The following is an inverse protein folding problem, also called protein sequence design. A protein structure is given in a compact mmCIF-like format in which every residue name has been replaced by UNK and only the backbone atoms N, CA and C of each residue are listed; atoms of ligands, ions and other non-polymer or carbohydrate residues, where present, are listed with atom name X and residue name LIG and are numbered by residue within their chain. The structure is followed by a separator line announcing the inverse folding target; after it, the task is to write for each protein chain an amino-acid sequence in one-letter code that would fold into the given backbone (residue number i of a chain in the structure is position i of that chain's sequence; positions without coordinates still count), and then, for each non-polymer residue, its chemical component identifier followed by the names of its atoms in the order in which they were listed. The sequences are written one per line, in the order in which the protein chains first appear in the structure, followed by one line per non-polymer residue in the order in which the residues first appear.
data_IF_807867361574
#
_entry.id   IF_807867361574
#
_cell.length_a   1.000
_cell.length_b   1.000
_cell.length_c   1.000
_cell.angle_alpha   90.00
_cell.angle_beta   90.00
_cell.angle_gamma   90.00
#
_symmetry.space_group_name_H-M   'P 1'
#
loop_
_entity.id
_entity.type
_entity.pdbx_description
1 polymer ?
#
# COMPACT_ATOMS: atom_id res chain seq x y z
N UNK A 1 -2.56 12.74 11.92
CA UNK A 1 -2.80 11.79 10.74
C UNK A 1 -2.16 12.19 9.44
N UNK A 2 -2.93 13.84 8.92
CA UNK A 2 -2.22 13.98 7.87
C UNK A 2 -0.71 14.39 7.37
N UNK A 3 -0.09 14.67 8.63
CA UNK A 3 1.54 14.98 8.03
C UNK A 3 1.84 13.84 8.02
N UNK A 4 1.41 12.78 8.87
CA UNK A 4 2.28 11.29 8.66
C UNK A 4 1.84 10.47 7.45
N UNK A 5 0.45 11.37 6.62
CA UNK A 5 0.21 10.46 5.36
C UNK A 5 1.09 10.99 4.54
N UNK A 6 1.00 12.37 4.08
CA UNK A 6 2.26 13.02 3.15
C UNK A 6 3.80 12.45 3.54
N UNK A 7 4.17 12.25 4.64
CA UNK A 7 5.37 11.65 4.73
C UNK A 7 5.41 10.15 4.31
N UNK A 8 4.20 9.43 4.65
CA UNK A 8 4.05 8.29 3.45
C UNK A 8 4.14 7.99 2.45
N UNK A 9 2.94 8.75 1.65
CA UNK A 9 3.04 9.13 0.40
C UNK A 9 4.62 9.53 -0.77
N UNK A 10 5.50 10.79 0.45
CA UNK A 10 6.63 10.50 -0.24
C UNK A 10 7.72 9.73 -0.21
N UNK A 11 7.72 8.80 0.91
CA UNK A 11 8.41 7.59 0.79
C UNK A 11 8.23 6.77 -0.23
N UNK A 12 7.12 6.44 -0.74
CA UNK A 12 6.36 5.39 -1.79
C UNK A 12 6.47 5.86 -3.02
N UNK A 13 6.58 7.22 -2.99
CA UNK A 13 6.93 7.76 -4.79
C UNK A 13 8.14 7.85 -4.27
N UNK A 14 9.27 8.06 -3.46
CA UNK A 14 10.53 8.13 -3.78
C UNK A 14 10.84 6.55 -4.30
N UNK A 15 10.11 5.56 -3.59
CA UNK A 15 10.49 3.82 -3.63
C UNK A 15 9.84 3.58 -5.15
N UNK A 16 8.91 3.62 -5.67
CA UNK A 16 8.10 4.03 -7.17
C UNK A 16 9.04 4.23 -8.09
N UNK A 17 9.67 5.70 -7.65
CA UNK A 17 10.57 6.00 -8.88
C UNK A 17 11.65 5.60 -8.88
N UNK A 18 12.42 4.40 -8.36
CA UNK A 18 13.62 3.48 -8.23
C UNK A 18 12.86 2.19 -8.78
N UNK A 19 12.04 1.97 -8.53
CA UNK A 19 11.51 1.00 -9.04
C UNK A 19 10.65 1.21 -10.83
N UNK A 20 10.39 2.43 -11.32
CA UNK A 20 10.39 2.73 -12.49
C UNK A 20 11.70 2.99 -13.00
N UNK A 21 12.57 3.53 -12.44
CA UNK A 21 14.20 3.58 -12.73
C UNK A 21 15.35 2.01 -13.12
N UNK A 22 14.74 1.46 -12.76
CA UNK A 22 15.02 -0.52 -12.42
C UNK A 22 14.65 -0.81 -13.64
N UNK A 23 13.20 -0.69 -13.60
CA UNK A 23 12.44 -0.97 -15.13
C UNK A 23 12.54 -0.42 -16.56
N UNK A 24 13.15 0.68 -16.03
CA UNK A 24 13.52 1.33 -17.26
C UNK A 24 12.27 2.61 -18.11
N UNK A 25 11.48 2.42 -16.82
CA UNK A 25 10.06 3.03 -17.63
C UNK A 25 10.26 4.40 -17.45
N UNK A 26 9.80 5.51 -18.17
CA UNK A 26 9.86 6.85 -18.13
C UNK A 26 8.75 7.65 -19.47
N UNK A 27 9.15 8.88 -18.76
CA UNK A 27 8.04 9.96 -19.75
C UNK A 27 6.93 9.84 -18.97
N UNK A 28 5.65 9.78 -20.04
CA UNK A 28 4.16 9.90 -19.86
C UNK A 28 3.73 8.74 -18.84
N UNK A 29 4.16 7.34 -19.06
CA UNK A 29 3.89 5.92 -18.63
C UNK A 29 5.01 6.19 -17.11
N UNK A 30 5.48 6.88 -17.18
CA UNK A 30 5.82 7.26 -15.73
C UNK A 30 5.20 7.85 -14.47
N UNK A 31 5.01 8.92 -15.64
CA UNK A 31 3.72 9.87 -14.49
C UNK A 31 1.86 9.15 -14.54
N UNK A 32 1.94 8.45 -15.45
CA UNK A 32 0.76 7.66 -15.42
C UNK A 32 0.67 6.64 -14.17
N UNK A 33 1.26 5.89 -14.42
CA UNK A 33 2.06 5.40 -13.08
C UNK A 33 2.08 5.53 -11.72
N UNK A 34 2.44 6.46 -11.70
CA UNK A 34 2.63 7.53 -10.53
C UNK A 34 1.22 7.83 -9.71
N UNK A 35 0.82 8.82 -10.54
CA UNK A 35 -0.64 8.66 -10.34
C UNK A 35 -1.32 7.96 -9.76
N UNK A 36 -1.15 6.82 -10.79
CA UNK A 36 -2.49 5.04 -10.11
C UNK A 36 -1.79 4.57 -8.99
N UNK A 37 -0.71 4.53 -8.86
CA UNK A 37 -0.04 4.29 -7.51
C UNK A 37 -1.10 5.00 -5.80
N UNK A 38 -1.03 6.67 -6.35
CA UNK A 38 -1.31 7.32 -5.41
C UNK A 38 -3.12 7.18 -5.16
N UNK A 39 -3.68 7.27 -6.75
CA UNK A 39 -5.06 7.24 -6.31
C UNK A 39 -5.29 5.73 -5.69
N UNK A 40 -4.24 4.42 -6.09
CA UNK A 40 -4.64 3.15 -5.42
C UNK A 40 -4.65 3.50 -3.69
N UNK A 41 -3.51 4.19 -3.31
CA UNK A 41 -3.43 3.98 -1.79
C UNK A 41 -4.27 4.85 -1.37
N UNK A 42 -4.66 6.31 -2.10
CA UNK A 42 -5.82 7.11 -1.40
C UNK A 42 -7.29 5.97 -1.48
N UNK A 43 -7.66 5.28 -2.38
CA UNK A 43 -8.55 4.72 -2.05
C UNK A 43 -8.87 3.29 -1.39
N UNK A 44 -7.47 2.74 -1.03
CA UNK A 44 -6.95 1.88 -0.09
C UNK A 44 -7.67 2.54 1.25
N UNK A 45 -8.16 3.64 1.21
CA UNK A 45 -8.05 4.15 2.85
C UNK A 45 -9.78 4.61 2.58
N UNK A 46 -10.34 4.91 1.87
CA UNK A 46 -11.30 5.89 1.46
C UNK A 46 -12.56 5.15 0.91
N UNK A 47 -11.99 4.05 -0.12
CA UNK A 47 -12.86 3.75 -0.65
C UNK A 47 -12.40 1.93 -1.17
N UNK A 48 -11.93 1.12 -0.40
CA UNK A 48 -11.37 -0.13 -0.57
C UNK A 48 -12.23 -1.26 -0.88
N UNK A 49 -11.78 -1.84 -1.77
CA UNK A 49 -12.39 -2.93 -2.30
C UNK A 49 -12.61 -4.12 -1.58
N UNK A 50 -12.13 -4.08 -0.88
CA UNK A 50 -12.29 -5.47 0.20
C UNK A 50 -12.27 -4.62 1.95
N UNK A 51 -13.67 -5.19 2.65
CA UNK A 51 -13.29 -4.40 3.98
C UNK A 51 -14.18 -3.26 4.35
N UNK A 52 -13.90 -2.37 4.95
CA UNK A 52 -14.32 -0.91 5.30
C UNK A 52 -13.29 -0.04 5.27
N UNK A 53 -13.67 1.35 4.73
CA UNK A 53 -12.84 2.13 4.77
C UNK A 53 -11.92 2.70 6.18
N UNK A 54 -10.55 3.15 6.33
CA UNK A 54 -9.84 3.31 7.35
C UNK A 54 -10.38 4.77 7.49
N UNK A 55 -10.89 5.49 6.90
CA UNK A 55 -11.43 7.02 7.18
C UNK A 55 -12.70 6.65 6.01
N UNK A 56 -14.16 7.75 6.83
CA UNK A 56 -15.41 7.50 5.99
C UNK A 56 -16.68 7.14 6.70
N UNK A 57 -17.77 6.49 6.56
CA UNK A 57 -18.48 6.19 7.27
C UNK A 57 -18.75 4.90 6.23
N UNK A 58 -19.37 4.53 7.03
CA UNK A 58 -20.09 2.77 6.40
C UNK A 58 -21.84 2.91 6.88
N UNK A 59 -22.60 2.29 5.58
CA UNK A 59 -24.12 2.03 6.39
C UNK A 59 -24.06 0.80 7.18
N UNK A 60 -24.68 0.30 8.28
CA UNK A 60 -24.89 -0.53 8.30
C UNK A 60 -26.28 -0.99 8.57
N UNK A 61 -26.67 -2.29 8.42
CA UNK A 61 -27.64 -3.04 8.73
C UNK A 61 -28.97 -2.54 9.95
N UNK A 62 -28.01 -2.60 10.88
CA UNK A 62 -28.71 -2.73 12.29
C UNK A 62 -27.77 -1.44 13.03
N UNK A 63 -28.40 -0.77 13.88
CA UNK A 63 -28.01 -0.09 15.14
C UNK A 63 -26.83 -0.86 16.19
N UNK A 64 -26.01 -1.68 15.83
CA UNK A 64 -25.04 -2.42 16.70
C UNK A 64 -24.04 -2.58 15.33
N UNK A 65 -22.93 -2.19 16.14
CA UNK A 65 -21.78 -1.92 15.68
C UNK A 65 -21.13 -3.49 15.76
N UNK A 66 -20.27 -3.76 13.70
CA UNK A 66 -20.17 -4.65 13.21
C UNK A 66 -19.44 -5.70 14.36
N UNK A 67 -18.42 -5.34 14.92
CA UNK A 67 -17.85 -6.72 15.51
C UNK A 67 -18.65 -7.25 16.97
N UNK A 68 -19.71 -6.49 17.26
CA UNK A 68 -21.24 -7.12 18.17
C UNK A 68 -21.86 -8.01 17.09
N UNK A 69 -21.97 -7.94 16.24
CA UNK A 69 -22.83 -8.88 15.24
C UNK A 69 -22.48 -10.44 14.97
N UNK A 70 -23.15 -11.09 14.96
CA UNK A 70 -22.58 -12.84 15.04
C UNK A 70 -22.77 -12.85 13.37
N UNK A 71 -23.34 -11.97 13.01
CA UNK A 71 -23.37 -12.01 10.91
C UNK A 71 -21.84 -11.70 10.21
N UNK A 72 -21.10 -10.65 11.15
CA UNK A 72 -20.01 -10.15 10.60
C UNK A 72 -18.80 -10.93 11.33
N UNK A 73 -19.17 -12.18 12.02
CA UNK A 73 -17.68 -12.57 12.69
C UNK A 73 -16.22 -13.28 11.87
N UNK A 74 -16.67 -13.60 10.76
CA UNK A 74 -15.54 -13.91 9.52
C UNK A 74 -15.63 -13.02 8.46
N UNK A 75 -16.15 -11.46 8.43
CA UNK A 75 -15.92 -10.30 7.41
C UNK A 75 -14.46 -10.08 7.78
N UNK A 76 -14.05 -9.89 6.63
CA UNK A 76 -12.97 -9.16 7.05
C UNK A 76 -13.34 -7.44 6.80
N UNK A 77 -12.60 -6.99 8.37
CA UNK A 77 -12.98 -5.66 8.04
C UNK A 77 -11.99 -5.21 7.35
N UNK A 78 -10.46 -5.01 7.45
CA UNK A 78 -9.64 -4.61 7.12
C UNK A 78 -8.05 -5.56 6.34
N UNK A 79 -7.85 -5.12 5.41
CA UNK A 79 -6.47 -5.76 4.52
C UNK A 79 -5.68 -5.55 4.93
N UNK A 80 -4.33 -6.19 5.10
CA UNK A 80 -3.24 -6.36 5.79
C UNK A 80 -2.31 -5.19 5.22
N UNK A 81 -2.66 -4.49 3.82
CA UNK A 81 -1.64 -2.63 3.93
C UNK A 81 -2.91 -2.25 5.14
N UNK A 82 -4.35 -1.87 5.02
CA UNK A 82 -4.89 -1.31 5.38
C UNK A 82 -4.21 -1.39 7.41
N UNK A 83 -4.23 -2.16 8.27
CA UNK A 83 -3.79 -2.91 8.67
C UNK A 83 -2.20 -2.15 9.21
N UNK A 84 -1.45 -2.38 8.39
CA UNK A 84 0.00 -2.11 8.86
C UNK A 84 -0.42 -0.21 8.02
N UNK A 85 -1.00 0.09 7.64
CA UNK A 85 -1.35 1.81 7.95
C UNK A 85 -1.41 2.56 9.00
N UNK A 86 -2.69 1.47 9.72
CA UNK A 86 -3.55 2.17 11.19
C UNK A 86 -2.40 2.03 11.91
N UNK A 87 -2.03 1.02 11.74
CA UNK A 87 -0.57 0.71 12.75
C UNK A 87 0.72 2.05 12.15
N UNK A 88 0.92 2.16 11.72
CA UNK A 88 1.39 3.44 11.44
C UNK A 88 0.70 4.55 11.99
N UNK A 89 -0.07 5.00 11.25
CA UNK A 89 -0.77 5.87 11.67
C UNK A 89 -1.34 6.44 13.17
N UNK A 90 -0.76 5.40 14.42
CA UNK A 90 -1.37 4.94 15.64
C UNK A 90 -0.50 5.25 16.55
N UNK A 91 0.91 4.58 15.64
CA UNK A 91 2.08 4.70 16.72
C UNK A 91 3.23 5.77 16.58
N UNK A 92 4.36 5.89 17.09
CA UNK A 92 4.78 6.88 16.72
C UNK A 92 5.91 6.71 15.72
N UNK A 93 6.27 7.56 14.83
CA UNK A 93 6.83 7.14 13.85
C UNK A 93 8.51 6.73 13.73
N UNK A 94 8.91 5.24 13.55
CA UNK A 94 10.28 4.83 13.15
C UNK A 94 10.80 5.36 11.35
N UNK A 95 11.47 5.58 11.17
CA UNK A 95 12.42 5.75 9.67
C UNK A 95 11.68 4.09 9.24
N UNK A 96 12.29 3.15 10.15
CA UNK A 96 11.62 1.58 9.85
C UNK A 96 10.44 1.26 9.73
N UNK A 97 9.49 1.81 10.42
CA UNK A 97 7.99 1.45 10.06
C UNK A 97 7.57 2.19 8.66
N UNK A 98 8.34 3.17 8.34
CA UNK A 98 7.92 4.20 7.50
C UNK A 98 8.61 3.52 6.16
N UNK A 99 9.94 2.45 6.03
CA UNK A 99 10.17 2.04 4.92
C UNK A 99 9.57 0.79 4.58
N UNK A 100 8.94 -0.11 5.61
CA UNK A 100 8.42 -0.79 5.78
C UNK A 100 7.22 -1.33 4.98
N UNK A 101 6.41 -0.38 5.32
CA UNK A 101 5.13 0.07 5.00
C UNK A 101 5.14 0.34 3.51
N UNK A 102 6.18 1.59 3.09
CA UNK A 102 6.55 2.24 1.77
C UNK A 102 6.80 0.94 0.71
N UNK A 103 7.41 -0.08 1.21
CA UNK A 103 8.02 -1.04 0.51
C UNK A 103 6.50 -1.77 0.21
N UNK A 104 5.90 -2.20 1.07
CA UNK A 104 4.46 -2.87 1.43
C UNK A 104 3.94 -2.53 -0.21
N UNK A 105 3.17 -1.08 0.10
CA UNK A 105 2.72 -0.33 -0.64
C UNK A 105 2.69 -0.35 -1.58
N UNK A 106 3.75 -0.44 -2.53
CA UNK A 106 4.92 -0.56 -3.43
C UNK A 106 4.53 -1.60 -4.13
N UNK A 107 5.29 -2.77 -3.47
CA UNK A 107 4.67 -3.89 -3.81
C UNK A 107 3.66 -4.64 -3.91
N UNK A 108 2.45 -4.97 -3.23
CA UNK A 108 1.12 -4.77 -3.36
C UNK A 108 1.07 -3.84 -4.27
N UNK A 109 0.59 -2.69 -4.60
CA UNK A 109 0.47 -2.31 -6.36
C UNK A 109 0.83 -2.89 -7.21
N UNK A 110 2.34 -3.09 -7.60
CA UNK A 110 2.67 -3.83 -8.49
C UNK A 110 2.16 -5.06 -8.65
N UNK A 111 1.78 -6.01 -7.82
CA UNK A 111 1.47 -7.37 -7.59
C UNK A 111 0.20 -7.17 -8.58
N UNK A 112 -0.85 -6.60 -7.85
CA UNK A 112 -2.36 -6.56 -8.57
C UNK A 112 -2.36 -6.18 -9.53
N UNK A 113 -1.45 -4.89 -10.02
CA UNK A 113 -1.73 -3.82 -11.44
C UNK A 113 -1.05 -3.76 -12.72
N UNK A 114 0.62 -4.46 -11.88
CA UNK A 114 1.64 -4.27 -12.99
C UNK A 114 2.38 -5.67 -12.71
N UNK A 115 1.49 -6.85 -12.94
CA UNK A 115 2.49 -8.44 -12.34
C UNK A 115 3.73 -8.51 -13.02
N UNK A 116 3.41 -8.42 -14.73
CA UNK A 116 4.58 -8.24 -15.40
C UNK A 116 5.68 -7.56 -15.08
N UNK A 117 5.68 -6.19 -14.46
CA UNK A 117 6.45 -5.86 -13.71
C UNK A 117 7.01 -5.78 -12.33
N UNK A 118 5.88 -6.64 -11.62
CA UNK A 118 6.12 -7.16 -10.40
C UNK A 118 7.37 -8.01 -10.81
N UNK A 119 6.95 -9.32 -11.72
CA UNK A 119 7.76 -10.22 -11.94
C UNK A 119 9.48 -10.43 -12.42
N UNK A 120 9.86 -8.68 -13.02
CA UNK A 120 10.61 -7.99 -13.71
C UNK A 120 11.39 -7.57 -11.75
N UNK A 121 10.83 -7.14 -11.49
CA UNK A 121 11.23 -6.26 -9.96
C UNK A 121 11.92 -7.18 -9.06
N UNK A 122 11.00 -8.52 -9.16
CA UNK A 122 11.48 -9.68 -8.45
C UNK A 122 12.82 -10.27 -8.56
N UNK A 123 12.49 -10.48 -10.09
CA UNK A 123 14.04 -10.69 -10.56
C UNK A 123 15.37 -10.49 -10.58
N UNK A 124 15.16 -8.99 -10.45
CA UNK A 124 16.02 -8.02 -10.49
C UNK A 124 16.52 -8.25 -8.85
N UNK A 125 15.80 -7.94 -8.11
CA UNK A 125 16.21 -8.13 -6.97
C UNK A 125 16.31 -9.56 -6.24
N UNK A 126 16.38 -10.27 -6.78
CA UNK A 126 16.68 -11.60 -6.68
C UNK A 126 18.24 -11.92 -6.72
N UNK A 127 18.61 -11.34 -8.49
CA UNK A 127 19.90 -11.06 -8.70
C UNK A 127 21.03 -10.22 -7.75
N UNK A 128 20.51 -8.96 -7.73
CA UNK A 128 20.88 -8.22 -6.74
C UNK A 128 21.54 -9.00 -5.12
N UNK A 129 20.34 -9.97 -4.84
CA UNK A 129 20.61 -10.22 -2.84
C UNK A 129 21.63 -11.74 -3.49
N UNK A 130 22.01 -12.29 -4.20
CA UNK A 130 23.00 -12.90 -4.77
C UNK A 130 24.45 -12.77 -5.16
N UNK A 131 24.63 -11.33 -5.71
CA UNK A 131 25.83 -10.76 -5.58
C UNK A 131 26.11 -9.96 -4.03
N UNK A 132 25.59 -9.81 -3.57
CA UNK A 132 25.75 -9.50 -2.44
C UNK A 132 26.50 -10.38 -1.28
N UNK A 133 25.99 -11.95 -1.33
CA UNK A 133 26.67 -13.14 -0.69
C UNK A 133 27.87 -13.50 -1.39
N UNK A 134 28.43 -12.61 -2.32
CA UNK A 134 30.17 -13.45 -2.88
C UNK A 134 30.92 -12.16 -2.21
#
# INVERSE_FOLDING_TARGET
MLPKFKKLLKSVDYLHIKALNKLKIKGLTSNDMRKGLFEWALNSIMNPKIGIPLIGTIKLNKDIAPWYDQEYKDFIFFEEHQLKMLRYFSKDQTNENLLKLSVLMVATWYHHTHPKEYISLSKIASVENAHFQQ
#
